data_IF_804350290259
#
_entry.id   IF_804350290259
#
_cell.length_a   1.000
_cell.length_b   1.000
_cell.length_c   1.000
_cell.angle_alpha   90.00
_cell.angle_beta   90.00
_cell.angle_gamma   90.00
#
_symmetry.space_group_name_H-M   'P 1'
#
loop_
_entity.id
_entity.type
_entity.pdbx_description
1 polymer ?
#
# COMPACT_ATOMS: atom_id res chain seq x y z
N UNK A 1 -25.17 18.89 -0.69
CA UNK A 1 -24.37 17.99 0.19
C UNK A 1 -24.28 17.60 0.73
N UNK A 2 -23.82 15.88 0.37
CA UNK A 2 -24.22 14.78 1.88
C UNK A 2 -24.38 15.24 3.27
N UNK A 3 -25.25 14.72 3.78
CA UNK A 3 -25.26 15.02 5.68
C UNK A 3 -23.93 14.72 6.32
N UNK A 4 -23.81 15.46 7.19
CA UNK A 4 -22.37 15.54 7.85
C UNK A 4 -22.58 14.22 8.69
N UNK A 5 -22.34 13.20 8.07
CA UNK A 5 -21.96 11.85 8.86
C UNK A 5 -20.30 11.95 9.34
N UNK A 6 -19.96 11.23 10.65
CA UNK A 6 -19.02 10.80 11.35
C UNK A 6 -19.11 9.54 12.19
N UNK A 7 -18.15 8.77 11.87
CA UNK A 7 -17.94 7.67 12.74
C UNK A 7 -16.73 7.41 12.88
N UNK A 8 -16.41 6.70 14.29
CA UNK A 8 -14.39 6.00 14.00
C UNK A 8 -14.73 4.16 14.92
N UNK A 9 -13.28 4.33 15.04
CA UNK A 9 -12.98 2.96 14.92
C UNK A 9 -11.87 2.78 15.27
N UNK A 10 -11.09 1.59 16.10
CA UNK A 10 -9.67 1.93 16.44
C UNK A 10 -9.33 2.66 17.42
N UNK A 11 -7.87 3.17 17.06
CA UNK A 11 -7.24 4.51 17.62
C UNK A 11 -8.14 5.86 17.54
N UNK A 12 -9.54 5.61 17.22
CA UNK A 12 -10.27 7.10 17.68
C UNK A 12 -9.79 7.55 15.71
N UNK A 13 -9.94 6.57 14.73
CA UNK A 13 -9.50 6.85 13.65
C UNK A 13 -11.02 7.79 12.94
N UNK A 14 -11.29 8.81 12.43
CA UNK A 14 -12.29 9.87 12.34
C UNK A 14 -12.56 9.14 10.80
N UNK A 15 -13.73 8.64 10.51
CA UNK A 15 -14.11 7.95 9.27
C UNK A 15 -15.46 9.07 8.87
N UNK A 16 -15.62 9.71 7.27
CA UNK A 16 -15.91 10.77 7.09
C UNK A 16 -16.44 10.08 5.63
N UNK A 17 -16.74 10.44 4.97
CA UNK A 17 -17.05 10.55 3.39
C UNK A 17 -15.90 11.35 3.12
N UNK A 18 -15.68 10.59 1.75
CA UNK A 18 -16.50 8.94 0.96
C UNK A 18 -16.63 7.47 1.75
N UNK A 19 -15.41 7.93 3.06
CA UNK A 19 -15.37 6.67 3.75
C UNK A 19 -16.69 6.48 4.50
N UNK A 20 -16.87 4.65 4.54
CA UNK A 20 -18.01 4.29 5.52
C UNK A 20 -17.92 3.35 6.38
N UNK A 21 -18.35 2.83 7.30
CA UNK A 21 -18.87 1.63 8.22
C UNK A 21 -20.14 0.97 7.71
N UNK A 22 -20.38 -0.50 7.78
CA UNK A 22 -21.32 -1.03 7.12
C UNK A 22 -22.74 -0.40 7.83
N UNK A 23 -22.47 -0.65 9.31
CA UNK A 23 -23.59 -0.20 10.11
C UNK A 23 -23.99 1.60 9.79
N UNK A 24 -23.25 2.22 9.44
CA UNK A 24 -23.73 3.61 8.76
C UNK A 24 -24.97 3.87 8.00
N UNK A 25 -25.51 4.99 8.27
CA UNK A 25 -26.79 5.42 7.88
C UNK A 25 -26.44 5.18 5.89
N UNK A 26 -27.39 4.91 5.70
CA UNK A 26 -27.39 4.53 4.08
C UNK A 26 -27.17 5.83 3.77
N UNK A 27 -27.23 7.30 3.92
CA UNK A 27 -26.98 8.30 3.06
C UNK A 27 -26.00 9.01 3.71
N UNK A 28 -24.72 8.09 4.43
CA UNK A 28 -23.37 8.21 4.81
C UNK A 28 -22.28 7.65 3.96
N UNK A 29 -21.71 8.14 3.62
CA UNK A 29 -20.54 8.01 2.85
C UNK A 29 -20.63 7.40 1.78
N UNK A 30 -20.30 6.49 0.88
CA UNK A 30 -19.96 5.85 -0.72
C UNK A 30 -19.94 4.54 -0.41
N UNK A 31 -20.82 3.75 -1.08
CA UNK A 31 -20.65 2.20 -0.85
C UNK A 31 -19.34 1.55 -1.33
N UNK A 32 -19.14 2.20 -2.29
CA UNK A 32 -17.38 2.08 -2.85
C UNK A 32 -16.39 2.41 -2.49
N UNK A 33 -16.04 3.19 -0.87
CA UNK A 33 -15.43 3.26 0.41
C UNK A 33 -15.53 2.70 1.51
N UNK A 34 -16.64 1.46 1.40
CA UNK A 34 -16.77 1.04 2.87
C UNK A 34 -15.14 -0.01 3.64
N UNK A 35 -15.38 0.82 4.67
CA UNK A 35 -14.26 0.31 5.63
C UNK A 35 -14.62 -0.86 6.85
N UNK A 36 -14.42 -1.74 6.92
CA UNK A 36 -14.60 -2.80 8.04
C UNK A 36 -13.87 -1.96 9.48
N UNK A 37 -15.03 -2.40 10.19
CA UNK A 37 -13.99 -2.30 11.89
C UNK A 37 -14.32 -3.56 12.78
N UNK A 38 -13.26 -4.20 12.86
CA UNK A 38 -12.91 -5.52 13.38
C UNK A 38 -11.51 -5.44 14.50
N UNK A 39 -12.38 -6.07 15.64
CA UNK A 39 -11.55 -5.82 17.14
C UNK A 39 -10.34 -4.90 17.57
N UNK A 40 -11.38 -3.42 17.56
CA UNK A 40 -10.99 -2.06 17.42
C UNK A 40 -9.94 -1.65 16.52
N UNK A 41 -10.18 -2.38 15.60
CA UNK A 41 -8.83 -1.93 14.11
C UNK A 41 -10.03 -1.85 12.69
N UNK A 42 -9.70 -0.60 12.27
CA UNK A 42 -10.17 -0.28 10.81
C UNK A 42 -9.41 -0.78 9.58
N UNK A 43 -9.97 -1.89 8.67
CA UNK A 43 -9.61 -2.96 7.93
C UNK A 43 -10.21 -2.58 6.89
N UNK A 44 -9.58 -2.49 5.53
CA UNK A 44 -10.01 -2.89 4.24
C UNK A 44 -9.24 -4.06 3.79
N UNK A 45 -9.96 -4.19 2.45
CA UNK A 45 -9.42 -4.99 1.33
C UNK A 45 -8.97 -4.56 -0.33
N UNK A 46 -7.45 -4.53 -0.19
CA UNK A 46 -7.38 -4.21 -1.42
C UNK A 46 -6.93 -4.94 -2.76
N UNK A 47 -6.76 -5.31 -3.51
CA UNK A 47 -6.67 -6.53 -4.47
C UNK A 47 -6.50 -7.44 -3.74
N UNK A 48 -7.37 -7.60 -3.22
CA UNK A 48 -7.49 -9.39 -2.50
C UNK A 48 -6.45 -8.88 -0.98
N UNK A 49 -5.76 -8.45 -0.90
CA UNK A 49 -5.20 -8.28 0.70
C UNK A 49 -5.91 -7.77 1.47
N UNK A 50 -5.92 -7.97 2.93
CA UNK A 50 -6.30 -7.13 4.07
C UNK A 50 -5.30 -6.61 4.48
N UNK A 51 -5.65 -5.06 4.71
CA UNK A 51 -4.80 -3.57 4.97
C UNK A 51 -5.31 -3.62 6.41
N UNK A 52 -4.37 -2.89 7.66
CA UNK A 52 -5.27 -1.91 8.54
C UNK A 52 -5.21 -0.47 8.08
N UNK A 53 -6.52 0.50 8.20
CA UNK A 53 -6.03 1.49 7.87
C UNK A 53 -5.27 2.53 9.23
N UNK A 54 -3.89 3.23 8.49
CA UNK A 54 -3.44 3.53 9.96
C UNK A 54 -3.98 5.45 9.72
N UNK A 55 -4.28 5.86 8.45
CA UNK A 55 -4.40 7.02 8.29
C UNK A 55 -5.36 7.65 7.32
N UNK A 56 -6.39 8.31 7.54
CA UNK A 56 -6.83 9.21 6.38
C UNK A 56 -6.94 10.58 5.91
N UNK A 57 -6.39 11.28 5.61
CA UNK A 57 -6.16 12.76 4.89
C UNK A 57 -7.18 13.24 4.04
N UNK A 58 -8.19 13.80 5.05
CA UNK A 58 -9.01 14.65 4.10
C UNK A 58 -9.10 15.65 3.07
N UNK A 59 -7.93 16.86 3.70
CA UNK A 59 -7.50 17.13 3.10
C UNK A 59 -6.71 17.16 2.15
N UNK A 60 -5.64 16.36 1.95
CA UNK A 60 -4.61 15.97 1.06
C UNK A 60 -5.68 14.93 0.26
N UNK A 61 -6.94 14.28 0.64
CA UNK A 61 -7.15 13.04 -0.20
C UNK A 61 -6.15 11.83 0.04
N UNK A 62 -5.44 11.45 0.93
CA UNK A 62 -4.78 10.06 1.43
C UNK A 62 -5.20 9.04 2.19
N UNK A 63 -5.15 8.09 2.03
CA UNK A 63 -5.02 7.28 3.02
C UNK A 63 -3.86 5.91 2.89
N UNK A 64 -3.40 5.71 4.40
CA UNK A 64 -2.19 5.15 4.33
C UNK A 64 -3.10 3.77 4.94
N UNK A 65 -2.21 2.69 4.04
CA UNK A 65 -2.47 1.42 4.38
C UNK A 65 -1.37 0.56 4.57
N UNK A 66 -1.32 -0.10 5.61
CA UNK A 66 -0.22 -1.39 6.62
C UNK A 66 -0.80 -2.57 6.21
N UNK A 67 -0.10 -3.70 6.06
CA UNK A 67 -0.54 -5.29 5.43
C UNK A 67 -0.77 -5.88 7.13
N UNK A 68 -2.25 -6.57 7.26
CA UNK A 68 -2.22 -6.72 8.53
C UNK A 68 -0.97 -7.75 8.72
N UNK A 69 -0.44 -8.62 8.75
CA UNK A 69 1.30 -9.11 8.81
C UNK A 69 2.33 -8.15 8.95
N UNK A 70 2.26 -6.86 9.13
CA UNK A 70 2.99 -5.90 9.70
C UNK A 70 2.67 -4.87 10.72
N UNK A 71 1.57 -4.51 10.96
CA UNK A 71 1.08 -3.63 12.04
C UNK A 71 1.75 -3.70 13.03
N UNK A 72 1.69 -5.12 14.15
CA UNK A 72 2.04 -5.03 15.37
C UNK A 72 3.61 -5.69 15.34
N UNK A 73 3.82 -5.12 16.11
CA UNK A 73 5.67 -5.68 16.84
C UNK A 73 6.04 -6.65 16.06
N UNK A 74 6.93 -6.70 14.81
CA UNK A 74 7.82 -6.88 14.30
C UNK A 74 7.20 -8.53 13.74
N UNK A 75 5.95 -9.21 14.14
CA UNK A 75 5.80 -10.29 13.14
C UNK A 75 6.42 -10.64 11.73
N UNK A 76 7.47 -11.58 12.05
CA UNK A 76 8.39 -11.95 10.96
C UNK A 76 8.00 -13.10 9.98
N UNK A 77 7.11 -12.04 9.38
CA UNK A 77 6.45 -12.92 8.14
C UNK A 77 6.52 -12.61 6.40
N UNK A 78 5.54 -12.74 5.69
CA UNK A 78 5.61 -12.81 4.75
C UNK A 78 4.13 -11.48 4.20
N UNK A 79 3.90 -10.51 3.36
CA UNK A 79 2.72 -9.98 3.51
C UNK A 79 1.54 -10.88 3.24
N UNK A 80 0.11 -10.28 3.59
CA UNK A 80 -0.98 -11.08 3.49
C UNK A 80 -1.34 -11.36 2.17
N UNK A 81 -1.36 -10.35 1.49
CA UNK A 81 -1.03 -10.63 -0.23
C UNK A 81 0.64 -9.90 -0.75
N UNK A 82 0.68 -11.06 -1.61
CA UNK A 82 2.02 -10.17 -2.27
C UNK A 82 1.76 -9.22 -3.35
N UNK A 83 1.77 -7.54 -2.95
CA UNK A 83 1.53 -6.62 -4.22
C UNK A 83 2.32 -5.67 -4.12
N UNK A 84 2.69 -5.26 -5.38
CA UNK A 84 3.76 -4.57 -5.53
C UNK A 84 3.24 -3.10 -5.83
N UNK A 85 4.41 -1.81 -5.50
CA UNK A 85 3.70 -0.51 -6.13
C UNK A 85 3.59 -0.49 -7.55
N UNK A 86 3.97 -1.16 -8.46
CA UNK A 86 3.41 -1.01 -9.78
C UNK A 86 2.21 -1.64 -9.90
N UNK A 87 1.87 -2.94 -9.06
CA UNK A 87 0.32 -3.21 -9.33
C UNK A 87 -0.85 -2.60 -8.91
N UNK A 88 -0.88 -2.14 -7.79
CA UNK A 88 -1.30 -1.05 -7.88
C UNK A 88 -1.50 0.40 -8.81
N UNK A 89 -0.88 0.67 -9.52
CA UNK A 89 -1.13 1.50 -10.20
C UNK A 89 -1.68 1.33 -11.80
N UNK A 90 -0.76 0.21 -12.27
CA UNK A 90 -1.72 -0.60 -13.62
C UNK A 90 -3.10 -1.23 -13.46
N UNK A 91 -3.43 -1.97 -12.00
CA UNK A 91 -4.58 -2.30 -11.66
C UNK A 91 -5.78 -0.80 -11.12
N UNK A 92 -5.49 -0.13 -11.88
CA UNK A 92 -6.09 1.03 -11.67
C UNK A 92 -7.47 0.84 -11.31
N UNK A 93 -7.67 0.80 -9.48
CA UNK A 93 -9.10 0.89 -8.53
C UNK A 93 -9.49 2.17 -9.22
N UNK A 94 -10.24 2.35 -9.38
CA UNK A 94 -10.89 3.34 -9.79
C UNK A 94 -10.89 4.84 -8.73
N UNK A 95 -11.33 4.13 -7.41
CA UNK A 95 -11.60 5.06 -6.34
C UNK A 95 -9.87 5.44 -6.15
N UNK A 96 -8.46 5.11 -6.16
CA UNK A 96 -7.64 4.89 -5.79
C UNK A 96 -6.77 5.33 -7.06
N UNK A 97 -6.87 6.61 -7.47
CA UNK A 97 -6.20 7.31 -8.96
C UNK A 97 -4.93 7.67 -8.87
N UNK A 98 -4.13 6.74 -7.76
CA UNK A 98 -2.80 7.25 -7.74
C UNK A 98 -1.88 7.03 -6.75
N UNK A 99 -0.40 6.96 -6.15
CA UNK A 99 0.21 6.98 -5.07
C UNK A 99 0.75 8.32 -4.93
N UNK A 100 0.99 9.12 -3.67
CA UNK A 100 0.73 10.19 -3.30
C UNK A 100 2.47 10.71 -3.59
N UNK A 101 3.90 10.20 -3.41
CA UNK A 101 4.89 10.32 -3.99
C UNK A 101 5.29 9.34 -4.57
N UNK A 102 5.70 9.31 -5.73
CA UNK A 102 6.59 8.49 -6.34
C UNK A 102 7.97 8.51 -6.05
N UNK A 103 8.53 9.35 -5.36
CA UNK A 103 10.04 9.58 -4.97
C UNK A 103 9.97 8.43 -3.40
N UNK A 104 9.01 7.98 -2.79
CA UNK A 104 8.97 7.67 -1.27
C UNK A 104 8.39 6.31 -1.57
N UNK A 105 7.83 5.94 -2.59
CA UNK A 105 7.19 4.87 -2.66
C UNK A 105 8.24 3.62 -2.84
N UNK A 106 8.67 2.86 -2.16
CA UNK A 106 8.88 1.63 -2.37
C UNK A 106 8.16 0.26 -2.92
N UNK A 107 9.17 -0.77 -3.27
CA UNK A 107 8.57 -1.83 -3.07
C UNK A 107 9.34 -2.74 -2.59
N UNK A 108 9.24 -3.75 -1.07
CA UNK A 108 9.84 -4.60 -0.80
C UNK A 108 9.69 -6.14 -1.30
N UNK A 109 10.80 -6.11 -1.81
CA UNK A 109 10.64 -7.71 -2.38
C UNK A 109 11.53 -9.03 -1.77
N UNK A 110 10.44 -9.34 -1.61
CA UNK A 110 10.60 -11.06 -0.61
C UNK A 110 11.76 -11.72 -1.94
N UNK A 111 13.09 -11.85 -1.43
CA UNK A 111 13.78 -12.74 -2.01
C UNK A 111 14.16 -14.29 -1.76
N UNK A 112 14.32 -15.40 -2.18
CA UNK A 112 14.50 -16.27 -1.59
C UNK A 112 15.37 -17.68 -2.19
N UNK A 113 16.70 -17.86 -2.00
CA UNK A 113 18.02 -17.89 -2.24
C UNK A 113 18.74 -19.45 -1.88
N UNK A 114 18.77 -20.66 -2.58
CA UNK A 114 19.58 -22.16 -2.10
C UNK A 114 20.76 -21.48 -2.24
N UNK A 115 21.64 -20.47 -2.46
CA UNK A 115 22.87 -20.36 -1.86
C UNK A 115 23.19 -19.66 -0.91
N UNK A 116 23.89 -19.93 0.14
CA UNK A 116 24.03 -19.50 1.49
C UNK A 116 25.53 -17.94 0.80
N UNK A 117 26.43 -17.91 0.04
CA UNK A 117 26.87 -16.60 -0.94
C UNK A 117 26.03 -15.66 -0.56
N UNK A 118 25.06 -15.80 -0.77
CA UNK A 118 24.25 -14.83 -0.68
C UNK A 118 24.20 -13.73 0.58
N UNK A 119 23.93 -14.58 1.96
CA UNK A 119 23.65 -14.45 3.13
C UNK A 119 24.85 -13.37 3.39
N UNK A 120 25.95 -13.38 3.32
CA UNK A 120 27.19 -12.49 3.44
C UNK A 120 27.35 -11.57 3.21
N UNK A 121 26.24 -10.93 2.11
CA UNK A 121 26.33 -9.54 1.72
C UNK A 121 25.33 -8.51 1.75
N UNK A 122 24.34 -9.21 2.18
CA UNK A 122 22.77 -8.61 2.46
C UNK A 122 22.64 -7.92 3.98
N UNK A 123 22.38 -6.82 4.21
CA UNK A 123 21.88 -6.55 5.59
C UNK A 123 20.49 -6.79 5.73
N UNK A 124 19.91 -6.84 4.71
CA UNK A 124 17.96 -7.29 4.55
C UNK A 124 18.13 -8.52 4.96
N UNK A 125 19.03 -9.29 4.73
CA UNK A 125 18.46 -10.82 5.31
C UNK A 125 17.10 -10.85 6.45
N UNK A 126 16.28 -11.78 6.55
CA UNK A 126 15.33 -12.23 7.08
C UNK A 126 15.28 -13.30 7.91
N UNK A 127 15.65 -13.48 9.48
CA UNK A 127 16.17 -14.37 10.05
C UNK A 127 15.40 -15.33 9.89
N UNK A 128 13.75 -14.99 10.53
CA UNK A 128 13.04 -15.76 10.96
C UNK A 128 12.43 -16.98 9.41
N UNK A 129 12.84 -16.11 8.23
CA UNK A 129 12.40 -17.16 6.72
C UNK A 129 13.61 -17.50 6.47
N UNK A 130 14.86 -17.55 7.16
CA UNK A 130 15.75 -18.00 6.49
C UNK A 130 16.43 -19.69 7.59
N UNK A 131 16.34 -20.54 6.63
CA UNK A 131 16.92 -21.80 6.97
C UNK A 131 18.62 -22.58 6.39
N UNK A 132 18.68 -23.28 7.30
CA UNK A 132 20.22 -23.52 6.66
C UNK A 132 20.62 -23.79 5.07
N UNK A 133 19.73 -24.21 3.98
CA UNK A 133 19.93 -24.33 2.46
C UNK A 133 18.98 -23.32 1.64
N UNK A 134 18.19 -22.05 2.69
CA UNK A 134 17.24 -21.21 1.92
C UNK A 134 17.23 -19.70 2.99
N UNK A 135 17.60 -18.90 2.17
CA UNK A 135 18.28 -17.59 2.45
C UNK A 135 17.28 -16.96 2.33
N UNK A 136 16.29 -15.82 2.69
CA UNK A 136 15.70 -14.77 2.62
C UNK A 136 15.92 -13.82 3.01
N UNK A 137 15.86 -12.42 2.05
CA UNK A 137 16.46 -11.05 1.95
C UNK A 137 15.36 -10.04 1.50
N UNK A 138 15.18 -9.00 1.88
CA UNK A 138 14.70 -8.05 1.20
C UNK A 138 15.33 -6.95 0.26
N UNK A 139 15.05 -7.05 -1.01
CA UNK A 139 15.29 -6.00 -2.14
C UNK A 139 14.39 -5.13 -2.18
N UNK A 140 14.79 -3.90 -1.55
CA UNK A 140 14.58 -2.55 -1.88
C UNK A 140 14.23 -1.77 -3.39
N UNK A 141 13.40 -1.75 -4.05
CA UNK A 141 13.65 -1.01 -5.28
C UNK A 141 12.57 0.21 -5.27
N UNK A 142 13.01 1.67 -5.45
CA UNK A 142 11.92 2.74 -5.82
C UNK A 142 11.07 2.05 -6.69
N UNK A 143 9.67 2.17 -6.43
CA UNK A 143 8.74 2.12 -7.95
C UNK A 143 8.31 0.56 -8.36
N UNK A 144 9.29 -0.19 -8.86
CA UNK A 144 9.50 -1.37 -10.00
C UNK A 144 9.46 -2.59 -9.06
N UNK A 145 8.70 -3.53 -9.14
CA UNK A 145 8.64 -4.40 -8.85
C UNK A 145 10.27 -5.49 -9.46
N UNK A 146 10.41 -6.76 -8.55
CA UNK A 146 11.92 -7.46 -8.96
C UNK A 146 11.36 -8.87 -10.15
N UNK A 147 11.75 -8.77 -11.05
CA UNK A 147 11.22 -10.04 -11.98
C UNK A 147 12.49 -11.06 -11.89
N UNK A 148 11.97 -12.41 -12.07
CA UNK A 148 12.82 -13.37 -12.62
C UNK A 148 14.26 -13.40 -13.20
N UNK A 149 14.37 -12.35 -13.69
CA UNK A 149 15.32 -12.07 -14.60
C UNK A 149 16.35 -10.92 -13.46
N UNK A 150 16.09 -10.32 -12.58
CA UNK A 150 16.51 -9.90 -12.26
C UNK A 150 17.29 -10.32 -10.87
N UNK A 151 17.23 -11.49 -10.21
CA UNK A 151 17.75 -12.43 -8.95
C UNK A 151 18.41 -13.39 -10.01
N UNK A 152 19.84 -13.43 -9.21
CA UNK A 152 20.31 -15.25 -9.35
C UNK A 152 19.29 -15.92 -9.63
N UNK A 153 20.08 -17.11 -10.28
CA UNK A 153 19.17 -18.66 -10.89
C UNK A 153 18.88 -19.37 -9.72
N UNK A 154 19.41 -18.89 -8.76
CA UNK A 154 19.20 -19.95 -7.58
C UNK A 154 18.74 -18.86 -6.74
N UNK A 155 17.69 -18.23 -6.68
CA UNK A 155 17.22 -16.92 -6.18
C UNK A 155 16.06 -16.91 -6.95
N UNK A 156 14.75 -16.64 -6.34
CA UNK A 156 13.42 -16.57 -6.54
C UNK A 156 12.43 -15.33 -5.81
N UNK A 157 12.19 -14.72 -6.76
CA UNK A 157 10.77 -13.68 -5.99
C UNK A 157 9.76 -14.42 -5.09
N UNK A 158 9.37 -14.10 -3.99
CA UNK A 158 8.22 -15.29 -3.52
C UNK A 158 7.02 -14.27 -2.63
N UNK A 159 7.70 -13.43 -2.66
CA UNK A 159 6.50 -12.09 -2.29
C UNK A 159 6.78 -10.55 -2.26
N UNK A 160 6.11 -9.34 -2.92
CA UNK A 160 5.83 -8.49 -2.64
C UNK A 160 5.47 -7.28 -1.82
N UNK A 161 6.04 -6.10 -1.19
CA UNK A 161 4.89 -5.40 -0.58
C UNK A 161 5.18 -4.24 -0.75
N UNK A 162 4.06 -3.36 -1.11
CA UNK A 162 4.36 -1.50 -0.97
C UNK A 162 4.80 -1.37 0.70
N UNK A 163 5.33 0.20 0.17
CA UNK A 163 5.75 1.12 1.21
C UNK A 163 6.00 2.57 0.71
N UNK A 164 5.79 2.86 2.10
CA UNK A 164 5.69 4.47 1.55
C UNK A 164 6.60 5.28 2.34
N UNK A 165 7.90 5.54 2.61
CA UNK A 165 8.66 5.66 3.47
C UNK A 165 9.85 7.31 3.37
N UNK A 166 9.75 8.28 3.88
CA UNK A 166 9.96 10.10 3.36
C UNK A 166 11.85 9.76 4.14
N UNK A 167 11.92 8.59 4.92
CA UNK A 167 13.59 8.50 5.00
C UNK A 167 14.51 8.52 4.01
N UNK A 168 15.62 8.60 3.76
CA UNK A 168 16.84 8.38 3.08
C UNK A 168 17.14 6.70 2.91
N UNK A 169 16.93 5.91 2.03
CA UNK A 169 16.94 4.42 1.95
C UNK A 169 18.24 4.20 1.57
N UNK A 170 19.16 3.84 2.49
CA UNK A 170 20.78 2.88 1.58
C UNK A 170 20.81 1.99 0.45
N UNK A 171 21.42 1.99 -0.61
CA UNK A 171 21.07 0.82 -1.66
C UNK A 171 21.31 -0.63 -1.29
N UNK A 172 21.80 -0.46 0.32
CA UNK A 172 21.65 -1.92 1.42
C UNK A 172 21.22 -1.92 2.65
N UNK A 173 19.41 -2.04 2.47
CA UNK A 173 19.38 -1.64 4.15
C UNK A 173 19.39 -2.37 4.85
N UNK A 174 19.29 -2.12 6.18
CA UNK A 174 18.86 -3.48 7.39
C UNK A 174 17.90 -3.97 7.59
N UNK A 175 17.87 -5.08 8.06
CA UNK A 175 16.60 -5.71 8.35
C UNK A 175 15.69 -4.44 9.38
N UNK A 176 16.26 -3.74 10.32
CA UNK A 176 15.49 -2.58 11.08
C UNK A 176 14.63 -1.92 10.18
N UNK A 177 15.77 -1.18 8.96
CA UNK A 177 14.91 -0.23 8.01
C UNK A 177 14.13 -0.74 7.41
N UNK A 178 14.27 -2.17 7.01
CA UNK A 178 12.65 -2.83 6.15
C UNK A 178 11.95 -3.10 7.22
N UNK A 179 11.84 -3.57 8.61
CA UNK A 179 10.77 -3.42 9.20
C UNK A 179 9.99 -1.95 9.65
N UNK A 180 10.70 -1.09 9.82
CA UNK A 180 10.38 0.54 9.73
C UNK A 180 9.23 0.47 8.44
N UNK A 181 10.03 -0.01 7.27
CA UNK A 181 9.23 0.05 6.19
C UNK A 181 8.09 -0.66 5.98
N UNK A 182 7.86 -1.51 6.34
CA UNK A 182 6.91 -2.49 6.28
C UNK A 182 5.83 -2.01 7.64
N UNK A 183 5.93 -0.98 8.48
CA UNK A 183 5.20 -0.58 9.60
C UNK A 183 4.44 0.69 9.14
N UNK A 184 5.51 1.43 8.48
CA UNK A 184 4.84 2.68 7.62
C UNK A 184 3.95 2.51 6.69
N UNK A 185 3.83 1.47 5.77
CA UNK A 185 2.78 0.71 4.67
C UNK A 185 2.82 1.81 4.03
N UNK A 186 1.74 1.76 2.96
CA UNK A 186 1.87 2.28 1.43
C UNK A 186 1.04 3.42 1.74
N UNK A 187 0.73 4.73 0.89
CA UNK A 187 -0.39 5.44 0.98
C UNK A 187 -0.61 5.82 -0.53
N UNK A 188 -1.95 6.21 -0.86
CA UNK A 188 -2.83 6.15 -1.95
C UNK A 188 -3.34 7.16 -1.88
N UNK A 189 -3.84 7.55 -2.93
CA UNK A 189 -4.75 8.93 -3.40
C UNK A 189 -6.18 8.31 -3.78
N UNK A 190 -7.05 9.17 -3.37
CA UNK A 190 -8.43 8.72 -2.77
C UNK A 190 -9.39 10.04 -3.72
N UNK A 191 -10.25 9.59 -4.94
CA UNK A 191 -11.49 10.20 -5.19
C UNK A 191 -12.67 9.78 -5.46
N UNK A 192 -13.82 10.31 -5.19
CA UNK A 192 -14.90 9.71 -5.66
C UNK A 192 -15.51 10.47 -7.46
N UNK A 193 -14.79 11.50 -7.42
CA UNK A 193 -14.65 12.18 -9.14
C UNK A 193 -14.06 11.37 -9.56
N UNK A 194 -12.80 10.89 -9.31
CA UNK A 194 -12.35 9.80 -10.68
C UNK A 194 -13.23 8.74 -10.76
N UNK A 195 -13.82 8.24 -9.68
CA UNK A 195 -14.45 6.97 -9.52
C UNK A 195 -15.49 7.10 -10.56
N UNK A 196 -16.57 8.17 -10.25
CA UNK A 196 -17.45 8.01 -10.95
C UNK A 196 -17.02 8.71 -12.75
N UNK A 197 -15.83 9.16 -12.98
CA UNK A 197 -15.84 9.50 -14.17
C UNK A 197 -15.20 8.36 -14.77
N UNK A 198 -14.61 7.67 -14.31
CA UNK A 198 -14.37 6.31 -15.04
C UNK A 198 -15.22 5.46 -15.38
N UNK A 199 -15.85 5.19 -14.34
CA UNK A 199 -17.90 4.68 -14.39
C UNK A 199 -18.53 4.88 -15.57
N UNK A 200 -18.02 6.49 -16.44
CA UNK A 200 -18.90 6.93 -17.40
C UNK A 200 -17.85 6.78 -18.75
N UNK A 201 -17.03 5.61 -18.59
CA UNK A 201 -15.55 5.62 -19.86
C UNK A 201 -14.96 6.98 -19.93
N UNK A 202 -14.46 7.74 -19.11
CA UNK A 202 -13.99 8.77 -19.37
C UNK A 202 -12.70 8.93 -18.63
N UNK A 203 -11.56 9.48 -19.03
CA UNK A 203 -10.45 9.88 -17.89
C UNK A 203 -10.59 10.43 -17.02
N UNK A 204 -9.65 10.71 -16.03
CA UNK A 204 -9.61 10.94 -14.82
C UNK A 204 -7.98 11.46 -15.54
N UNK A 205 -7.93 12.76 -14.78
CA UNK A 205 -6.46 13.62 -15.16
C UNK A 205 -6.70 15.07 -13.97
N UNK A 206 -5.23 14.82 -13.27
CA UNK A 206 -4.93 16.14 -12.16
C UNK A 206 -5.31 17.57 -12.93
N UNK A 207 -5.87 18.44 -12.21
CA UNK A 207 -7.04 19.80 -12.19
C UNK A 207 -5.86 20.89 -12.85
N UNK A 208 -4.53 20.32 -12.02
CA UNK A 208 -3.32 21.14 -12.16
C UNK A 208 -2.03 20.39 -11.82
N UNK A 209 -1.09 20.94 -11.78
CA UNK A 209 -0.01 20.45 -11.55
C UNK A 209 0.43 21.02 -10.28
N UNK A 210 -0.16 22.29 -9.68
CA UNK A 210 0.60 23.04 -8.66
C UNK A 210 -0.77 22.24 -7.16
N UNK A 211 -1.92 22.04 -7.56
CA UNK A 211 -3.02 21.29 -7.01
C UNK A 211 -2.98 19.53 -6.86
N UNK A 212 -1.82 19.11 -5.64
CA UNK A 212 -1.80 18.13 -5.15
C UNK A 212 -3.13 17.27 -5.16
N UNK A 213 -3.20 16.07 -5.86
CA UNK A 213 -4.54 15.56 -5.68
C UNK A 213 -5.84 15.71 -6.19
N UNK A 214 -5.98 17.31 -6.58
CA UNK A 214 -7.75 17.47 -7.51
C UNK A 214 -7.82 16.65 -8.74
N UNK A 215 -8.49 15.96 -8.76
CA UNK A 215 -8.98 15.60 -10.14
C UNK A 215 -9.89 16.35 -11.02
N UNK A 216 -9.95 15.74 -12.54
CA UNK A 216 -11.15 16.64 -12.96
C UNK A 216 -11.89 15.35 -14.32
N UNK A 217 -13.06 15.79 -14.75
CA UNK A 217 -13.14 14.32 -15.89
C UNK A 217 -13.49 15.26 -16.77
N UNK A 218 -12.36 13.91 -18.16
CA UNK A 218 -12.37 14.87 -19.24
C UNK A 218 -12.86 13.23 -20.14
N UNK A 219 -13.37 13.90 -21.46
CA UNK A 219 -13.24 12.90 -22.38
C UNK A 219 -12.29 11.86 -22.54
N UNK A 220 -13.06 10.94 -22.83
CA UNK A 220 -11.66 10.25 -24.24
C UNK A 220 -11.96 10.63 -25.45
N UNK A 221 -11.10 10.70 -25.80
CA UNK A 221 -11.41 11.01 -27.37
C UNK A 221 -11.35 10.11 -28.57
#
# INVERSE_FOLDING_TARGET
PPPICSSSCGDSLEIRYPFRLPNDPFTCGDPDFELRCENNKTITNFHGGLYYVKGISYDDHTIQLVDINFSDDGKCSLPNRSLSTDEILMEMDDRYPGLVNFTYSYTLNYVRCSDSSVGSVNNSLVPCLTRNSSHVYVNVTNWSSLTSYDVPKTCKVISMAPAFYEESVPVNPSYETVLKMQQSGFQMVWSVECRDCRAKGRGCVYKSADTTFLFECEKEY
#
